data_IF_346401591729
#
_entry.id   IF_346401591729
#
_cell.length_a   1.000
_cell.length_b   1.000
_cell.length_c   1.000
_cell.angle_alpha   90.00
_cell.angle_beta   90.00
_cell.angle_gamma   90.00
#
_symmetry.space_group_name_H-M   'P 1'
#
loop_
_entity.id
_entity.type
_entity.pdbx_description
1 polymer ?
#
# COMPACT_ATOMS: atom_id res chain seq x y z
N UNK A 1 -22.96 -26.09 45.75
CA UNK A 1 -22.68 -24.84 44.71
C UNK A 1 -22.38 -26.17 43.31
N UNK A 2 -22.84 -27.49 43.42
CA UNK A 2 -22.25 -28.02 42.46
C UNK A 2 -24.30 -28.72 41.64
N UNK A 3 -24.94 -28.44 41.82
CA UNK A 3 -26.21 -28.42 41.65
C UNK A 3 -26.51 -27.48 40.78
N UNK A 4 -25.90 -25.90 39.93
CA UNK A 4 -26.29 -25.10 39.15
C UNK A 4 -25.64 -25.07 37.82
N UNK A 5 -24.73 -25.66 38.31
CA UNK A 5 -23.92 -26.41 36.40
C UNK A 5 -24.47 -27.61 35.87
N UNK A 6 -25.41 -28.20 36.23
CA UNK A 6 -26.28 -29.20 35.55
C UNK A 6 -27.56 -28.91 34.57
N UNK A 7 -28.05 -27.44 34.81
CA UNK A 7 -29.04 -27.33 34.36
C UNK A 7 -28.79 -26.72 33.22
N UNK A 8 -28.03 -25.90 33.19
CA UNK A 8 -27.48 -25.14 31.78
C UNK A 8 -26.76 -25.90 30.47
N UNK A 9 -26.55 -27.13 30.52
CA UNK A 9 -26.00 -28.74 29.49
C UNK A 9 -27.34 -28.93 28.97
N UNK A 10 -28.60 -28.91 30.10
CA UNK A 10 -29.73 -30.15 28.97
C UNK A 10 -30.27 -28.70 28.12
N UNK A 11 -30.19 -27.69 28.00
CA UNK A 11 -30.91 -26.47 27.24
C UNK A 11 -30.42 -26.40 26.53
N UNK A 12 -29.10 -26.14 25.95
CA UNK A 12 -28.60 -26.42 24.51
C UNK A 12 -28.56 -27.91 23.88
N UNK A 13 -28.90 -28.93 24.01
CA UNK A 13 -29.26 -29.81 23.80
C UNK A 13 -30.42 -30.19 22.67
N UNK A 14 -31.29 -29.15 22.87
CA UNK A 14 -32.42 -29.07 22.58
C UNK A 14 -33.05 -28.44 21.79
N UNK A 15 -32.51 -27.04 21.00
CA UNK A 15 -32.71 -26.08 19.95
C UNK A 15 -31.65 -26.55 19.01
N UNK A 16 -31.10 -27.62 18.53
CA UNK A 16 -30.73 -28.28 17.06
C UNK A 16 -31.08 -29.53 16.81
N UNK A 17 -32.37 -29.64 17.20
CA UNK A 17 -32.84 -31.14 16.86
C UNK A 17 -34.21 -30.69 15.58
N UNK A 18 -34.56 -29.37 15.22
CA UNK A 18 -35.92 -29.19 14.31
C UNK A 18 -35.52 -27.89 13.44
N UNK A 19 -35.34 -28.40 12.33
CA UNK A 19 -35.35 -28.54 11.05
C UNK A 19 -34.45 -29.14 9.74
N UNK A 20 -34.95 -30.39 9.55
CA UNK A 20 -34.96 -30.77 8.06
C UNK A 20 -36.27 -30.80 8.17
N UNK A 21 -37.06 -30.57 7.17
CA UNK A 21 -38.21 -30.76 6.60
C UNK A 21 -37.79 -31.02 5.14
N UNK A 22 -38.17 -32.47 4.51
CA UNK A 22 -37.92 -32.52 3.13
C UNK A 22 -39.40 -31.81 2.76
N UNK A 23 -38.81 -30.78 1.57
CA UNK A 23 -39.78 -30.57 0.55
C UNK A 23 -39.68 -31.22 -0.70
N UNK A 24 -40.42 -32.54 -0.54
CA UNK A 24 -40.54 -33.54 -2.04
C UNK A 24 -41.96 -32.44 -2.77
N UNK A 25 -41.73 -31.74 -3.83
CA UNK A 25 -42.95 -30.67 -4.54
C UNK A 25 -42.37 -31.18 -5.83
N UNK A 26 -43.77 -31.97 -6.33
CA UNK A 26 -43.97 -33.06 -7.64
C UNK A 26 -44.01 -31.74 -8.70
N UNK A 27 -43.75 -31.53 -9.95
CA UNK A 27 -43.61 -31.09 -11.49
C UNK A 27 -45.15 -31.28 -11.56
N UNK A 28 -45.73 -31.10 -12.54
CA UNK A 28 -46.66 -31.34 -13.11
C UNK A 28 -46.77 -30.07 -14.48
N UNK A 29 -46.40 -30.55 -15.68
CA UNK A 29 -46.39 -29.76 -16.88
C UNK A 29 -48.03 -29.02 -17.64
N UNK A 30 -47.73 -27.81 -17.50
CA UNK A 30 -49.01 -27.13 -18.00
C UNK A 30 -48.25 -26.84 -19.58
N UNK A 31 -49.15 -27.12 -20.87
CA UNK A 31 -49.38 -26.91 -21.86
C UNK A 31 -49.73 -25.60 -22.57
N UNK A 32 -48.60 -25.13 -23.56
CA UNK A 32 -48.94 -23.53 -23.45
C UNK A 32 -48.52 -23.51 -25.05
N UNK A 33 -48.26 -23.25 -26.19
CA UNK A 33 -47.82 -23.14 -27.15
C UNK A 33 -47.43 -21.84 -27.91
N UNK A 34 -46.47 -21.53 -28.19
CA UNK A 34 -45.66 -20.44 -29.09
C UNK A 34 -44.67 -21.12 -30.39
N UNK A 35 -44.42 -20.98 -31.21
CA UNK A 35 -43.75 -21.21 -32.29
C UNK A 35 -42.94 -19.93 -32.54
N UNK A 36 -41.14 -19.88 -32.24
CA UNK A 36 -40.57 -19.11 -33.23
C UNK A 36 -39.20 -20.17 -33.62
N UNK A 37 -39.53 -19.83 -35.10
CA UNK A 37 -38.68 -20.82 -36.04
C UNK A 37 -37.12 -20.01 -35.67
N UNK A 38 -36.28 -20.59 -36.07
CA UNK A 38 -34.77 -20.06 -36.16
C UNK A 38 -33.87 -21.29 -36.36
N UNK A 39 -33.26 -20.75 -37.90
CA UNK A 39 -32.79 -22.04 -38.26
C UNK A 39 -31.51 -22.16 -38.03
N UNK A 40 -31.09 -23.88 -38.08
CA UNK A 40 -29.54 -24.30 -38.09
C UNK A 40 -29.59 -25.08 -39.29
N UNK A 41 -28.35 -24.52 -39.47
CA UNK A 41 -27.45 -25.53 -41.16
C UNK A 41 -26.44 -25.81 -40.44
N UNK A 42 -25.95 -27.25 -40.82
CA UNK A 42 -24.80 -27.84 -40.18
C UNK A 42 -23.86 -27.42 -41.24
N UNK A 43 -22.66 -27.56 -40.60
CA UNK A 43 -21.13 -27.48 -41.20
C UNK A 43 -20.92 -28.94 -41.74
N UNK A 44 -20.38 -29.32 -42.47
CA UNK A 44 -19.49 -30.18 -43.04
C UNK A 44 -17.94 -30.17 -43.07
N UNK A 45 -17.39 -31.50 -42.44
CA UNK A 45 -16.21 -31.81 -42.26
C UNK A 45 -16.11 -31.58 -43.65
N UNK A 46 -14.27 -31.55 -43.92
CA UNK A 46 -13.22 -32.63 -44.66
C UNK A 46 -12.04 -31.27 -45.02
N UNK A 47 -10.95 -31.33 -44.57
CA UNK A 47 -9.78 -31.08 -45.06
C UNK A 47 -8.55 -30.82 -44.81
N UNK A 48 -7.54 -31.66 -44.40
CA UNK A 48 -6.07 -32.02 -44.52
C UNK A 48 -5.53 -31.05 -44.95
N UNK A 49 -4.57 -29.57 -44.39
CA UNK A 49 -3.35 -29.29 -44.85
C UNK A 49 -2.12 -29.15 -43.85
N UNK A 50 -1.11 -29.96 -43.73
CA UNK A 50 0.00 -28.87 -43.11
C UNK A 50 0.19 -28.06 -43.57
N UNK A 51 0.94 -26.84 -42.70
CA UNK A 51 2.02 -25.73 -43.19
C UNK A 51 2.62 -25.48 -41.95
N UNK A 52 4.32 -26.01 -42.47
CA UNK A 52 5.38 -26.16 -41.96
C UNK A 52 5.99 -24.36 -41.78
N UNK A 53 6.18 -23.88 -40.94
CA UNK A 53 6.38 -22.45 -40.47
C UNK A 53 8.32 -22.72 -40.50
N UNK A 54 8.96 -22.07 -41.74
CA UNK A 54 10.30 -22.36 -41.40
C UNK A 54 10.81 -20.81 -40.47
N UNK A 55 11.89 -21.62 -39.89
CA UNK A 55 12.32 -20.52 -38.79
C UNK A 55 13.21 -20.49 -39.39
N UNK A 56 13.52 -19.24 -39.78
CA UNK A 56 15.04 -18.28 -40.39
C UNK A 56 15.59 -17.64 -39.31
N UNK A 57 16.72 -18.45 -39.42
CA UNK A 57 18.25 -18.16 -38.41
C UNK A 57 18.85 -17.23 -39.10
N UNK A 58 19.31 -15.94 -38.73
CA UNK A 58 19.74 -14.77 -39.21
C UNK A 58 21.29 -14.96 -38.28
N UNK A 59 22.33 -15.31 -38.75
CA UNK A 59 23.33 -15.49 -38.32
C UNK A 59 24.38 -14.37 -38.97
N UNK A 60 24.73 -12.55 -37.73
CA UNK A 60 25.19 -12.01 -37.96
C UNK A 60 26.70 -11.80 -37.25
N UNK A 61 27.42 -12.02 -38.71
CA UNK A 61 29.17 -11.79 -38.67
C UNK A 61 29.14 -10.56 -38.60
N UNK A 62 30.32 -9.97 -38.01
CA UNK A 62 31.37 -8.59 -38.02
C UNK A 62 32.32 -8.79 -38.45
N UNK A 63 32.23 -7.73 -39.80
CA UNK A 63 33.64 -7.13 -40.58
C UNK A 63 34.44 -6.53 -39.49
N UNK A 64 35.93 -6.93 -39.91
CA UNK A 64 36.47 -6.35 -39.45
C UNK A 64 37.42 -4.72 -39.94
N UNK A 65 38.05 -3.98 -38.98
CA UNK A 65 39.13 -3.10 -39.36
C UNK A 65 38.35 -1.58 -39.48
N UNK A 66 38.93 -0.68 -38.80
CA UNK A 66 39.73 0.68 -39.41
C UNK A 66 40.47 0.96 -37.90
N UNK A 67 41.34 0.55 -37.83
CA UNK A 67 42.73 1.85 -36.88
C UNK A 67 43.31 2.68 -37.46
N UNK A 68 43.05 3.95 -36.68
CA UNK A 68 44.44 5.17 -37.54
C UNK A 68 44.15 5.71 -35.55
N UNK A 69 45.46 6.68 -35.48
CA UNK A 69 46.38 6.46 -34.30
C UNK A 69 46.17 8.05 -33.97
N UNK A 70 46.73 8.48 -32.69
CA UNK A 70 46.40 9.56 -31.41
C UNK A 70 47.25 11.10 -31.77
N UNK A 71 46.69 11.81 -31.74
CA UNK A 71 47.21 13.54 -31.69
C UNK A 71 47.58 13.36 -30.10
N UNK A 72 48.75 13.80 -29.39
CA UNK A 72 48.64 14.70 -28.73
C UNK A 72 48.95 16.06 -29.01
N UNK A 73 47.97 16.80 -28.09
CA UNK A 73 49.19 18.04 -27.50
C UNK A 73 48.39 18.43 -26.28
N UNK A 74 49.55 18.82 -25.80
CA UNK A 74 49.68 19.33 -24.23
C UNK A 74 49.21 20.51 -24.02
N UNK A 75 49.49 20.85 -22.64
CA UNK A 75 49.63 22.01 -21.93
C UNK A 75 48.24 23.16 -21.12
N UNK A 76 48.35 22.94 -19.87
CA UNK A 76 48.12 23.89 -19.23
C UNK A 76 47.00 24.51 -18.68
N UNK A 77 46.19 24.04 -17.78
CA UNK A 77 45.97 25.21 -16.59
C UNK A 77 45.37 24.43 -15.03
N UNK A 78 46.12 24.98 -14.37
CA UNK A 78 46.09 24.85 -12.72
C UNK A 78 44.83 25.43 -12.41
N UNK A 79 44.21 24.64 -11.17
CA UNK A 79 43.33 25.24 -10.09
C UNK A 79 42.04 25.00 -10.21
N UNK A 80 41.38 24.16 -10.27
CA UNK A 80 40.24 24.82 -8.90
C UNK A 80 39.99 22.78 -8.07
N UNK A 81 40.35 23.15 -6.85
CA UNK A 81 40.58 22.06 -5.81
C UNK A 81 39.66 22.72 -5.15
N UNK A 82 37.99 21.80 -5.20
CA UNK A 82 37.23 22.22 -4.41
C UNK A 82 36.01 21.71 -4.78
N UNK A 83 35.60 21.00 -6.15
CA UNK A 83 34.64 20.77 -6.35
C UNK A 83 34.54 19.26 -6.24
N UNK A 84 35.45 18.29 -6.31
CA UNK A 84 35.62 17.17 -5.33
C UNK A 84 34.87 16.23 -5.02
N UNK A 85 34.33 16.58 -3.74
CA UNK A 85 34.08 16.07 -2.58
C UNK A 85 32.70 15.81 -2.55
N UNK A 86 31.94 16.77 -2.88
CA UNK A 86 30.38 16.63 -3.07
C UNK A 86 29.89 15.96 -3.91
N UNK A 87 30.73 15.83 -5.27
CA UNK A 87 30.41 14.98 -6.73
C UNK A 87 30.56 13.28 -5.93
N UNK A 88 31.60 12.92 -5.22
CA UNK A 88 31.91 11.46 -4.81
C UNK A 88 30.64 11.01 -3.94
N UNK A 89 30.03 11.94 -2.83
CA UNK A 89 28.77 11.55 -2.58
C UNK A 89 27.15 11.09 -3.26
N UNK A 90 27.48 11.60 -4.03
CA UNK A 90 26.06 11.49 -5.03
C UNK A 90 26.02 10.50 -5.71
N UNK A 91 27.80 9.78 -6.33
CA UNK A 91 28.16 8.65 -7.11
C UNK A 91 27.76 7.00 -6.53
N UNK A 92 28.09 7.19 -4.74
CA UNK A 92 27.95 6.41 -3.98
C UNK A 92 26.96 5.60 -4.15
N UNK A 93 26.24 6.00 -4.83
CA UNK A 93 24.38 5.54 -4.07
C UNK A 93 24.05 4.37 -5.34
N UNK A 94 24.83 4.62 -6.26
CA UNK A 94 24.48 3.49 -7.34
C UNK A 94 25.02 2.47 -7.70
N UNK A 95 25.90 1.94 -6.35
CA UNK A 95 26.24 0.74 -6.54
C UNK A 95 25.28 -0.28 -5.68
N UNK A 96 24.54 -1.35 -6.17
CA UNK A 96 23.91 -2.36 -5.42
C UNK A 96 24.17 -2.71 -4.44
N UNK A 97 23.33 -2.55 -3.46
CA UNK A 97 22.27 -4.12 -2.76
C UNK A 97 23.34 -4.93 -2.39
N UNK A 98 24.75 -4.22 -1.40
CA UNK A 98 25.15 -5.35 -0.51
C UNK A 98 24.17 -5.34 0.74
N UNK A 99 24.46 -6.77 1.87
CA UNK A 99 23.79 -7.23 2.54
C UNK A 99 23.88 -6.31 3.42
N UNK A 100 24.83 -5.65 3.66
CA UNK A 100 25.62 -3.76 4.86
C UNK A 100 24.93 -3.01 4.45
N UNK A 101 24.84 -2.45 2.86
CA UNK A 101 24.00 -1.69 2.66
C UNK A 101 22.06 -1.53 2.95
N UNK A 102 21.66 -2.48 2.70
CA UNK A 102 20.21 -3.34 3.50
C UNK A 102 20.59 -2.97 4.91
N UNK A 103 21.50 -3.32 5.75
CA UNK A 103 21.46 -3.30 7.11
C UNK A 103 21.19 -2.39 7.55
N UNK A 104 22.33 -1.13 6.97
CA UNK A 104 22.51 -0.14 7.29
C UNK A 104 21.27 1.16 7.09
N UNK A 105 20.08 0.56 6.12
CA UNK A 105 19.45 1.25 5.93
C UNK A 105 17.91 0.83 6.72
N UNK A 106 18.07 -0.18 7.44
CA UNK A 106 16.97 -0.77 8.72
C UNK A 106 17.88 -0.13 9.46
N UNK A 107 18.97 0.23 10.00
CA UNK A 107 19.09 1.10 11.09
C UNK A 107 19.06 2.33 11.47
N UNK A 108 18.65 3.10 10.39
CA UNK A 108 17.78 4.59 10.08
C UNK A 108 16.16 4.31 10.42
N UNK A 109 15.93 2.93 10.04
CA UNK A 109 14.79 2.71 10.38
C UNK A 109 14.72 2.41 11.99
N UNK A 110 15.55 1.53 12.46
CA UNK A 110 15.04 1.76 14.15
C UNK A 110 15.64 2.94 15.36
N UNK A 111 16.56 4.07 14.56
CA UNK A 111 16.40 4.85 14.68
C UNK A 111 15.46 5.74 15.14
N UNK A 112 14.32 5.91 14.27
CA UNK A 112 13.03 6.94 14.24
C UNK A 112 11.82 5.96 15.05
N UNK A 113 12.48 4.71 15.41
CA UNK A 113 11.28 3.36 16.41
C UNK A 113 11.16 4.83 18.15
N UNK A 114 10.36 5.06 18.66
CA UNK A 114 10.34 5.39 19.83
C UNK A 114 10.66 4.09 20.97
N UNK A 115 11.79 3.94 22.02
CA UNK A 115 11.59 3.30 22.88
C UNK A 115 10.08 3.04 23.95
N UNK A 116 9.65 1.81 23.90
CA UNK A 116 8.78 1.49 24.72
C UNK A 116 9.35 1.95 26.56
N UNK A 117 8.52 2.63 27.34
CA UNK A 117 8.62 3.51 28.51
C UNK A 117 7.77 3.38 29.22
N UNK A 118 8.17 2.62 30.81
CA UNK A 118 6.82 3.09 31.36
C UNK A 118 6.56 4.59 31.81
N UNK A 119 7.34 5.17 31.33
CA UNK A 119 6.73 6.89 31.67
C UNK A 119 5.60 7.40 30.55
N UNK A 120 5.36 6.60 29.52
CA UNK A 120 4.39 7.39 28.48
C UNK A 120 3.21 6.81 28.91
N UNK A 121 2.06 7.75 28.52
CA UNK A 121 0.76 7.22 28.25
C UNK A 121 -0.25 7.21 26.98
N UNK A 122 -0.87 6.23 27.31
CA UNK A 122 -1.91 5.96 25.93
C UNK A 122 -2.30 7.70 25.45
N UNK A 123 -1.68 7.30 23.82
CA UNK A 123 -1.90 8.22 22.77
C UNK A 123 -0.34 8.86 22.69
N UNK A 124 0.75 8.50 23.26
CA UNK A 124 1.65 9.36 22.84
C UNK A 124 2.55 8.33 21.82
N UNK A 125 2.50 7.40 21.47
CA UNK A 125 3.32 6.31 20.12
C UNK A 125 2.32 6.31 19.08
N UNK A 126 0.73 6.94 19.57
CA UNK A 126 0.45 7.03 17.92
C UNK A 126 -1.04 7.11 18.44
N UNK A 127 -2.18 7.63 17.10
CA UNK A 127 -2.96 7.73 17.31
C UNK A 127 -3.68 8.22 15.88
N UNK A 128 -3.46 6.96 15.13
CA UNK A 128 -4.09 7.02 13.78
C UNK A 128 -5.14 7.14 12.95
N UNK A 129 -5.69 8.22 12.18
CA UNK A 129 -6.95 7.91 11.74
C UNK A 129 -6.66 7.60 10.66
N UNK A 130 -8.28 6.57 10.17
CA UNK A 130 -8.58 5.34 8.82
C UNK A 130 -9.66 6.30 7.72
N UNK A 131 -9.15 7.21 7.15
CA UNK A 131 -10.28 7.32 6.26
C UNK A 131 -11.07 6.41 5.11
N UNK A 132 -12.01 5.42 5.39
CA UNK A 132 -12.45 4.31 4.26
C UNK A 132 -13.42 3.72 4.87
N UNK A 133 -13.84 2.85 4.03
CA UNK A 133 -14.89 1.76 4.25
C UNK A 133 -16.42 2.47 4.08
N UNK A 134 -16.60 1.56 2.88
CA UNK A 134 -17.90 1.68 2.10
C UNK A 134 -18.97 0.08 2.09
N UNK A 135 -20.08 0.37 1.80
CA UNK A 135 -20.91 -0.73 2.08
C UNK A 135 -20.32 -2.40 1.51
N UNK A 136 -19.34 -1.98 0.40
CA UNK A 136 -18.74 -2.99 0.24
C UNK A 136 -17.11 -3.68 -0.17
N UNK A 137 -16.85 -2.42 0.67
CA UNK A 137 -15.19 -2.79 1.03
C UNK A 137 -15.25 -2.54 2.53
N UNK A 138 -15.49 -3.28 3.30
CA UNK A 138 -15.29 -3.33 4.92
C UNK A 138 -13.86 -3.81 5.79
N UNK A 139 -13.51 -4.69 4.75
CA UNK A 139 -12.34 -5.07 5.32
C UNK A 139 -11.15 -4.71 4.86
N UNK A 140 -10.84 -3.73 4.43
CA UNK A 140 -9.87 -2.72 3.97
C UNK A 140 -9.34 -2.17 5.01
N UNK A 141 -10.19 -1.36 5.53
CA UNK A 141 -10.30 0.26 6.55
C UNK A 141 -9.90 -0.93 8.10
N UNK A 142 -10.43 -1.78 8.30
CA UNK A 142 -10.07 -2.88 9.30
C UNK A 142 -8.49 -3.51 9.12
N UNK A 143 -8.04 -3.53 7.61
CA UNK A 143 -6.64 -3.88 7.65
C UNK A 143 -5.53 -3.08 8.26
N UNK A 144 -5.84 -1.59 7.47
CA UNK A 144 -5.22 -0.73 7.76
C UNK A 144 -4.86 -0.06 8.95
N UNK A 145 -6.03 -0.11 9.86
CA UNK A 145 -6.62 0.12 11.06
C UNK A 145 -5.75 -0.98 12.24
N UNK A 146 -5.87 -2.25 11.93
CA UNK A 146 -5.59 -3.27 13.14
C UNK A 146 -3.93 -3.35 12.80
N UNK A 147 -3.62 -2.89 11.65
CA UNK A 147 -1.90 -2.84 11.43
C UNK A 147 -1.53 -1.55 12.14
N UNK A 148 -1.90 -0.98 12.06
CA UNK A 148 -1.86 0.60 13.19
C UNK A 148 -1.65 0.03 14.46
N UNK A 149 -2.23 -0.59 15.02
CA UNK A 149 -2.89 -1.01 16.43
C UNK A 149 -1.16 -2.06 16.39
N UNK A 150 -0.68 -2.84 15.36
CA UNK A 150 -0.10 -4.22 15.69
C UNK A 150 1.01 -3.45 15.93
N UNK A 151 1.57 -2.47 15.18
CA UNK A 151 3.07 -1.54 14.89
C UNK A 151 3.04 -1.11 16.09
N UNK A 152 2.22 -0.56 16.84
CA UNK A 152 2.38 -0.34 18.16
C UNK A 152 1.96 1.22 18.24
N UNK A 153 1.09 1.86 17.11
CA UNK A 153 0.21 2.97 17.69
C UNK A 153 -0.66 2.54 18.76
N UNK A 154 -0.94 4.15 19.62
CA UNK A 154 -1.93 3.48 20.65
C UNK A 154 -3.60 3.55 20.93
N UNK A 155 -3.98 3.99 19.95
CA UNK A 155 -5.37 4.58 19.01
C UNK A 155 -5.25 4.23 17.67
N UNK A 156 -6.42 3.77 17.40
CA UNK A 156 -6.57 3.56 15.97
C UNK A 156 -8.18 4.10 15.54
N UNK A 157 -8.35 5.11 15.23
CA UNK A 157 -9.97 5.80 14.82
C UNK A 157 -10.21 5.17 13.03
N UNK A 158 -10.87 4.98 12.79
CA UNK A 158 -11.99 4.73 11.53
C UNK A 158 -12.93 5.01 11.30
N UNK A 159 -12.83 6.08 9.52
CA UNK A 159 -13.71 7.15 9.78
C UNK A 159 -14.22 6.25 8.29
N UNK A 160 -15.93 5.94 8.64
CA UNK A 160 -16.51 5.55 7.24
C UNK A 160 -17.85 5.74 7.28
N UNK A 161 -18.52 5.02 6.28
CA UNK A 161 -19.90 5.39 6.01
C UNK A 161 -20.41 4.68 7.03
N UNK A 162 -21.64 4.92 7.22
CA UNK A 162 -23.15 4.93 8.18
C UNK A 162 -23.21 3.20 7.90
N UNK A 163 -23.02 2.67 7.00
CA UNK A 163 -23.50 1.33 6.77
C UNK A 163 -22.28 0.35 6.83
N UNK A 164 -21.41 1.01 6.89
CA UNK A 164 -20.42 -0.40 6.84
C UNK A 164 -19.81 -0.15 8.20
N UNK A 165 -19.73 0.74 9.47
CA UNK A 165 -19.53 0.66 10.99
C UNK A 165 -19.94 -0.20 11.25
N UNK A 166 -21.21 -0.86 11.24
CA UNK A 166 -21.35 -2.33 12.46
C UNK A 166 -20.59 -3.38 11.86
N UNK A 167 -19.89 -3.59 11.12
CA UNK A 167 -19.23 -4.43 10.10
C UNK A 167 -18.28 -4.33 10.61
N UNK A 168 -17.51 -2.89 10.40
CA UNK A 168 -16.32 -2.93 10.95
C UNK A 168 -15.90 -2.94 12.90
N UNK A 169 -16.63 -2.72 13.06
CA UNK A 169 -16.87 -2.59 14.76
C UNK A 169 -17.17 -4.20 15.24
N UNK A 170 -17.60 -4.98 14.33
CA UNK A 170 -17.81 -6.69 14.56
C UNK A 170 -16.43 -7.37 14.32
N UNK A 171 -15.19 -6.43 13.36
CA UNK A 171 -13.97 -7.16 13.20
C UNK A 171 -12.96 -6.75 15.05
N UNK A 172 -13.38 -5.99 15.71
CA UNK A 172 -12.45 -5.87 17.15
C UNK A 172 -13.18 -5.14 17.62
N UNK A 173 -12.89 -5.05 18.81
CA UNK A 173 -13.59 -3.84 19.82
C UNK A 173 -11.99 -3.04 20.20
N UNK A 174 -11.28 -3.42 19.56
CA UNK A 174 -10.50 -2.46 19.97
C UNK A 174 -10.36 -0.52 18.69
N UNK A 175 -10.94 -0.92 17.64
CA UNK A 175 -11.11 -0.09 17.02
C UNK A 175 -12.35 0.97 17.07
N UNK A 176 -11.71 2.50 16.84
CA UNK A 176 -12.48 3.27 17.50
C UNK A 176 -13.21 3.69 15.76
N UNK A 177 -14.43 3.57 15.84
CA UNK A 177 -15.44 3.13 14.28
C UNK A 177 -16.47 4.52 14.54
N UNK A 178 -16.04 6.08 13.44
CA UNK A 178 -16.84 6.90 13.44
C UNK A 178 -18.04 6.77 11.89
N UNK A 179 -19.20 6.73 12.12
CA UNK A 179 -19.94 6.26 10.76
C UNK A 179 -20.16 7.55 10.54
N UNK A 180 -19.48 8.60 10.01
CA UNK A 180 -19.39 9.96 9.24
C UNK A 180 -19.18 10.12 8.19
N UNK A 181 -18.82 9.35 7.18
CA UNK A 181 -18.00 9.63 5.93
C UNK A 181 -18.97 10.28 5.00
N UNK A 182 -20.12 9.41 5.21
CA UNK A 182 -21.56 9.58 3.85
C UNK A 182 -22.38 10.80 4.56
N UNK A 183 -22.67 11.64 5.38
CA UNK A 183 -22.41 12.34 6.13
C UNK A 183 -22.52 13.62 5.26
N UNK A 184 -23.38 14.79 4.87
CA UNK A 184 -23.10 16.26 4.39
C UNK A 184 -21.76 16.90 5.52
N UNK A 185 -21.80 16.88 6.64
CA UNK A 185 -20.86 17.31 7.54
C UNK A 185 -19.59 16.43 7.83
N UNK A 186 -19.56 15.62 6.58
CA UNK A 186 -18.20 14.62 6.80
C UNK A 186 -16.51 15.58 7.29
N UNK A 187 -16.85 16.33 6.04
CA UNK A 187 -15.42 17.30 6.80
C UNK A 187 -15.29 18.15 7.96
N UNK A 188 -16.05 18.16 8.40
CA UNK A 188 -16.31 19.19 10.03
C UNK A 188 -16.14 17.96 10.85
N UNK A 189 -16.50 16.61 10.53
CA UNK A 189 -16.53 15.97 11.76
C UNK A 189 -15.06 15.21 12.13
N UNK A 190 -14.57 14.68 10.84
CA UNK A 190 -13.31 14.28 10.78
C UNK A 190 -11.85 15.57 11.13
N UNK A 191 -12.64 16.95 10.82
CA UNK A 191 -11.91 17.92 11.38
C UNK A 191 -12.01 18.38 12.53
N UNK A 192 -12.76 18.06 13.09
CA UNK A 192 -13.22 17.87 14.81
C UNK A 192 -11.39 17.46 15.88
N UNK A 193 -11.60 15.69 15.19
CA UNK A 193 -10.50 14.85 15.08
C UNK A 193 -8.95 14.98 14.72
N UNK A 194 -8.97 15.61 13.64
CA UNK A 194 -7.39 16.11 13.53
C UNK A 194 -6.29 16.27 14.03
N UNK A 195 -7.31 17.65 15.13
CA UNK A 195 -5.75 17.92 16.18
C UNK A 195 -5.46 17.06 17.05
N UNK A 196 -6.31 15.81 17.56
CA UNK A 196 -5.53 14.72 18.53
C UNK A 196 -5.53 13.45 17.79
N UNK A 197 -5.35 13.63 16.54
CA UNK A 197 -4.60 12.65 15.56
C UNK A 197 -3.03 12.94 14.87
N UNK A 198 -2.21 11.62 14.60
CA UNK A 198 -0.66 12.01 14.17
C UNK A 198 -0.38 11.75 13.07
N UNK A 199 -1.64 10.76 12.39
CA UNK A 199 -1.47 10.93 10.91
C UNK A 199 -2.73 10.42 10.14
N UNK A 200 -2.99 10.38 9.16
CA UNK A 200 -4.32 9.88 8.47
C UNK A 200 -4.04 8.69 7.53
N UNK A 201 -4.14 7.51 7.23
CA UNK A 201 -4.87 6.78 5.92
C UNK A 201 -5.95 7.08 5.45
N UNK A 202 -5.95 7.70 4.06
CA UNK A 202 -7.24 7.92 3.64
C UNK A 202 -7.00 6.67 2.10
N UNK A 203 -8.21 6.11 1.44
CA UNK A 203 -8.33 5.31 0.96
C UNK A 203 -8.66 3.87 0.41
N UNK A 204 -8.10 3.24 1.80
CA UNK A 204 -8.62 1.72 2.17
C UNK A 204 -10.18 1.72 2.39
N UNK A 205 -10.61 0.63 0.93
CA UNK A 205 -11.99 0.58 1.04
C UNK A 205 -12.98 1.54 0.64
N UNK A 206 -12.47 2.66 0.64
CA UNK A 206 -13.29 3.79 0.75
C UNK A 206 -14.71 4.17 -0.52
N UNK A 207 -14.38 3.01 -1.99
CA UNK A 207 -15.18 3.31 -3.01
C UNK A 207 -14.70 4.50 -3.92
N UNK A 208 -15.32 4.88 -4.31
CA UNK A 208 -15.72 5.65 -5.88
C UNK A 208 -16.97 6.83 -5.68
N UNK A 209 -17.66 7.06 -4.94
CA UNK A 209 -19.21 7.67 -4.86
C UNK A 209 -18.62 9.24 -4.82
N UNK A 210 -19.00 9.78 -5.56
CA UNK A 210 -19.20 11.07 -5.89
C UNK A 210 -19.41 11.77 -4.26
N UNK A 211 -20.14 11.79 -3.65
CA UNK A 211 -20.35 12.15 -2.40
C UNK A 211 -19.38 12.02 -1.02
N UNK A 212 -18.49 10.73 -1.15
CA UNK A 212 -17.91 10.22 -0.40
C UNK A 212 -16.36 11.06 -0.73
N UNK A 213 -16.01 11.14 -2.05
CA UNK A 213 -14.94 11.61 -2.52
C UNK A 213 -14.83 13.08 -2.71
N UNK A 214 -16.12 13.73 -2.42
CA UNK A 214 -16.44 15.20 -2.37
C UNK A 214 -15.91 15.73 -0.48
N UNK A 215 -16.70 14.89 0.13
CA UNK A 215 -16.25 14.69 1.19
C UNK A 215 -14.44 14.49 1.74
N UNK A 216 -13.89 13.81 1.12
CA UNK A 216 -12.55 13.04 1.40
C UNK A 216 -11.86 14.32 1.17
N UNK A 217 -12.29 14.92 -0.34
CA UNK A 217 -11.60 16.35 -0.69
C UNK A 217 -11.28 17.19 0.59
N UNK A 218 -12.32 17.76 1.21
CA UNK A 218 -12.34 18.47 2.18
C UNK A 218 -11.56 18.07 3.48
N UNK A 219 -11.48 16.74 3.50
CA UNK A 219 -10.96 16.28 5.13
C UNK A 219 -9.43 16.35 4.50
N UNK A 220 -8.84 16.04 3.15
CA UNK A 220 -7.45 16.12 2.31
C UNK A 220 -6.71 17.91 2.82
N UNK A 221 -7.71 18.88 2.44
CA UNK A 221 -7.63 20.19 2.80
C UNK A 221 -7.45 20.50 4.12
N UNK A 222 -8.60 20.26 5.02
CA UNK A 222 -8.56 20.49 6.41
C UNK A 222 -7.07 19.39 6.95
N UNK A 223 -6.83 18.37 6.25
CA UNK A 223 -5.62 18.13 6.96
C UNK A 223 -4.19 18.39 6.52
N UNK A 224 -4.02 18.92 5.06
CA UNK A 224 -3.34 20.16 4.51
C UNK A 224 -2.86 21.40 5.33
N UNK A 225 -4.15 22.25 5.89
CA UNK A 225 -4.07 23.14 6.10
C UNK A 225 -3.52 22.95 7.84
N UNK A 226 -3.97 21.89 8.88
CA UNK A 226 -3.42 21.87 10.28
C UNK A 226 -1.88 21.12 10.01
N UNK A 227 -1.40 20.87 8.93
CA UNK A 227 0.04 20.19 8.41
C UNK A 227 -0.27 17.99 9.29
N UNK A 228 -1.45 17.63 9.41
CA UNK A 228 -1.71 16.25 9.69
C UNK A 228 -0.88 15.31 8.56
N UNK A 229 0.30 14.73 8.84
CA UNK A 229 0.71 13.30 7.95
C UNK A 229 -0.27 12.65 6.75
N UNK A 230 -0.38 12.97 6.09
CA UNK A 230 -1.23 11.86 5.03
C UNK A 230 -0.38 10.32 4.43
N UNK A 231 -1.07 9.23 4.68
CA UNK A 231 -0.62 8.54 3.10
C UNK A 231 -1.73 8.44 2.84
N UNK A 232 -2.32 7.68 1.56
CA UNK A 232 -2.94 7.88 0.70
C UNK A 232 -2.54 6.76 -0.15
N UNK A 233 -3.87 5.71 -0.25
CA UNK A 233 -3.71 4.25 -1.08
C UNK A 233 -5.17 4.14 -1.75
N UNK A 234 -5.20 3.10 -2.36
CA UNK A 234 -6.34 2.69 -2.82
C UNK A 234 -7.28 3.66 -3.87
N UNK A 235 -8.47 3.64 -3.44
CA UNK A 235 -9.38 4.66 -4.15
C UNK A 235 -8.82 6.31 -3.78
N UNK A 236 -8.70 6.57 -2.75
CA UNK A 236 -7.80 7.62 -2.42
C UNK A 236 -6.89 8.27 -3.67
N UNK A 237 -6.22 7.38 -4.16
CA UNK A 237 -5.06 7.20 -5.27
C UNK A 237 -5.66 7.72 -6.73
N UNK A 238 -6.53 7.14 -6.43
CA UNK A 238 -7.70 7.51 -8.02
C UNK A 238 -8.31 8.88 -7.55
N UNK A 239 -8.65 9.08 -6.24
CA UNK A 239 -8.94 10.79 -6.27
C UNK A 239 -7.67 11.67 -6.58
N UNK A 240 -6.42 11.30 -6.50
CA UNK A 240 -5.52 12.02 -6.71
C UNK A 240 -5.03 12.65 -7.82
N UNK A 241 -5.66 10.76 -8.65
CA UNK A 241 -5.21 10.74 -10.36
C UNK A 241 -6.48 12.31 -10.93
N UNK A 242 -7.47 12.05 -10.23
CA UNK A 242 -8.22 13.12 -10.69
C UNK A 242 -8.01 14.95 -10.22
N UNK A 243 -7.59 15.16 -9.08
CA UNK A 243 -7.28 16.11 -8.60
C UNK A 243 -5.81 16.54 -8.14
N UNK A 244 -4.89 16.21 -8.67
CA UNK A 244 -3.14 16.26 -8.44
C UNK A 244 -3.24 17.66 -7.26
N UNK A 245 -4.04 18.61 -7.30
CA UNK A 245 -3.62 19.82 -6.34
C UNK A 245 -3.94 20.02 -5.34
N UNK A 246 -4.64 18.47 -4.90
CA UNK A 246 -4.62 17.92 -3.29
C UNK A 246 -3.62 17.74 -2.83
N UNK A 247 -3.01 17.25 -2.86
CA UNK A 247 -1.13 16.73 -2.39
C UNK A 247 -0.35 17.67 -2.70
N UNK A 248 -0.49 18.67 -3.76
CA UNK A 248 0.69 19.55 -4.52
C UNK A 248 1.49 20.16 -3.38
N UNK A 249 2.97 19.87 -3.49
CA UNK A 249 4.07 20.72 -2.26
C UNK A 249 3.46 20.06 -0.93
N UNK A 250 2.55 19.14 -0.66
CA UNK A 250 2.44 18.78 0.50
C UNK A 250 3.50 17.64 1.18
N UNK A 251 4.32 17.56 1.22
CA UNK A 251 5.73 17.30 1.96
C UNK A 251 5.86 16.40 3.08
N UNK A 252 3.87 16.23 3.48
CA UNK A 252 4.03 15.19 4.45
C UNK A 252 2.74 14.58 4.04
N UNK A 253 2.85 14.51 2.56
CA UNK A 253 1.91 12.99 2.29
C UNK A 253 2.87 12.07 1.79
N UNK A 254 2.41 10.90 1.54
CA UNK A 254 2.94 9.81 1.05
C UNK A 254 1.60 9.01 0.46
N UNK A 255 1.97 9.29 -1.00
CA UNK A 255 1.86 7.98 -1.85
C UNK A 255 1.74 6.71 -2.39
N UNK A 256 1.06 5.25 -2.09
CA UNK A 256 1.76 4.24 -2.47
C UNK A 256 1.06 3.43 -3.70
N UNK A 257 1.20 4.18 -4.46
CA UNK A 257 0.65 3.56 -6.09
C UNK A 257 1.11 2.15 -6.19
N UNK A 258 0.20 1.20 -6.49
CA UNK A 258 0.92 -0.11 -7.81
C UNK A 258 1.01 0.29 -8.67
N UNK A 259 0.96 -0.70 -9.65
CA UNK A 259 1.47 -0.77 -11.03
C UNK A 259 0.81 0.45 -11.77
N UNK A 260 -0.32 -0.14 -11.72
CA UNK A 260 -1.86 0.70 -12.25
C UNK A 260 -2.26 1.76 -11.23
N UNK A 261 -2.14 1.67 -10.33
CA UNK A 261 -1.97 3.35 -9.47
C UNK A 261 -1.37 4.18 -10.32
N UNK A 262 -0.06 3.94 -10.11
CA UNK A 262 1.27 4.67 -10.48
C UNK A 262 1.17 5.12 -12.18
N UNK A 263 0.91 4.13 -12.98
CA UNK A 263 0.37 4.80 -14.13
C UNK A 263 -0.74 5.79 -14.27
N UNK A 264 -1.81 5.45 -13.83
CA UNK A 264 -2.76 6.57 -13.54
C UNK A 264 -2.35 7.69 -13.26
N UNK A 265 -1.82 7.85 -12.21
CA UNK A 265 -1.18 8.94 -11.70
C UNK A 265 -0.09 9.62 -12.17
N UNK A 266 0.57 8.71 -13.52
CA UNK A 266 1.74 9.61 -14.05
C UNK A 266 1.12 10.32 -15.09
N UNK A 267 0.42 9.89 -15.79
CA UNK A 267 -0.71 9.97 -16.58
C UNK A 267 -1.09 11.85 -16.86
N UNK A 268 -1.75 11.37 -15.04
CA UNK A 268 -2.73 12.71 -15.03
C UNK A 268 -1.53 13.89 -14.17
N UNK A 269 -0.27 13.50 -14.04
CA UNK A 269 0.62 14.59 -13.27
C UNK A 269 1.34 15.33 -14.32
N UNK A 270 1.47 14.50 -15.21
CA UNK A 270 2.81 14.47 -16.40
C UNK A 270 2.96 13.91 -17.65
N UNK A 271 1.34 13.96 -17.93
CA UNK A 271 0.78 14.00 -19.41
C UNK A 271 1.98 12.56 -20.17
N UNK A 272 2.58 11.63 -19.99
CA UNK A 272 3.18 10.94 -20.49
C UNK A 272 2.92 9.71 -19.75
N UNK A 273 2.45 8.37 -20.46
CA UNK A 273 2.80 6.50 -19.78
C UNK A 273 4.65 6.84 -19.68
N UNK A 274 4.83 6.68 -18.49
CA UNK A 274 5.95 6.31 -18.00
C UNK A 274 6.53 5.31 -18.59
N UNK A 275 8.02 5.24 -19.28
CA UNK A 275 8.90 4.00 -20.39
C UNK A 275 9.34 3.36 -18.78
N UNK A 276 8.07 1.73 -18.68
CA UNK A 276 8.45 0.99 -17.75
C UNK A 276 10.22 0.48 -18.07
N UNK A 277 11.09 0.96 -18.65
CA UNK A 277 12.50 0.53 -18.05
C UNK A 277 13.17 1.01 -17.47
N UNK A 278 13.04 2.64 -17.01
CA UNK A 278 13.94 3.16 -15.65
C UNK A 278 12.45 3.61 -15.07
N UNK A 279 12.03 3.11 -14.08
CA UNK A 279 11.12 2.89 -12.87
C UNK A 279 11.77 3.76 -11.35
N UNK A 280 13.04 4.01 -11.48
CA UNK A 280 13.72 4.95 -10.33
C UNK A 280 13.32 6.14 -10.70
N UNK A 281 13.80 6.56 -12.32
CA UNK A 281 13.76 7.73 -12.69
C UNK A 281 11.98 8.98 -13.12
N UNK A 282 11.33 7.41 -13.14
CA UNK A 282 9.79 7.45 -13.23
C UNK A 282 9.22 7.86 -11.87
N UNK A 283 9.36 7.41 -10.57
CA UNK A 283 9.35 7.58 -9.32
C UNK A 283 9.35 9.06 -8.65
N UNK A 284 11.04 9.33 -9.39
CA UNK A 284 11.56 10.34 -8.82
C UNK A 284 10.77 11.35 -10.21
N UNK A 285 10.49 11.62 -11.16
CA UNK A 285 9.87 12.61 -11.55
C UNK A 285 8.67 12.54 -11.25
N UNK A 286 7.92 11.75 -10.92
CA UNK A 286 6.09 11.94 -10.41
C UNK A 286 6.40 12.51 -9.03
N UNK A 287 7.15 12.54 -8.21
CA UNK A 287 7.36 12.95 -7.02
C UNK A 287 7.68 14.43 -7.34
N UNK A 288 8.54 14.74 -8.21
CA UNK A 288 9.22 16.18 -8.40
C UNK A 288 7.90 16.90 -8.71
N UNK A 289 7.21 16.73 -9.95
CA UNK A 289 6.16 17.26 -10.38
C UNK A 289 4.91 17.32 -9.31
N UNK A 290 5.04 16.62 -8.42
CA UNK A 290 4.18 16.54 -7.41
C UNK A 290 4.42 17.44 -6.34
N UNK A 291 5.11 17.97 -6.50
CA UNK A 291 6.22 18.72 -5.49
C UNK A 291 7.09 18.52 -4.41
N UNK A 292 7.63 17.60 -4.95
CA UNK A 292 8.35 16.80 -3.99
C UNK A 292 7.78 16.21 -2.48
N UNK A 293 6.22 15.39 -3.22
CA UNK A 293 5.52 14.44 -2.07
C UNK A 293 6.24 12.97 -2.57
N UNK A 294 6.38 12.22 -1.21
CA UNK A 294 6.86 10.92 -0.90
C UNK A 294 5.99 10.39 -1.85
N UNK A 295 6.51 9.68 -3.15
CA UNK A 295 6.10 8.23 -3.67
C UNK A 295 6.52 7.25 -3.75
N UNK A 296 5.63 5.92 -3.24
CA UNK A 296 6.13 4.32 -2.98
C UNK A 296 5.17 3.60 -4.20
N UNK A 297 6.21 3.62 -4.90
CA UNK A 297 5.77 2.59 -6.08
C UNK A 297 5.73 0.94 -5.64
N UNK A 298 4.60 0.54 -5.51
CA UNK A 298 5.00 -1.32 -5.15
C UNK A 298 5.20 -2.44 -5.78
N UNK A 299 6.13 -3.18 -5.57
CA UNK A 299 6.10 -4.10 -7.18
C UNK A 299 6.96 -4.89 -6.57
N UNK A 300 7.20 -5.61 -7.31
CA UNK A 300 8.81 -7.16 -6.81
C UNK A 300 9.53 -6.71 -6.06
N UNK A 301 10.03 -5.16 -6.47
CA UNK A 301 10.93 -4.82 -5.47
C UNK A 301 10.14 -3.04 -5.39
N UNK A 302 10.20 -2.23 -3.86
CA UNK A 302 8.86 -1.26 -3.87
C UNK A 302 10.51 0.02 -3.88
N UNK A 303 10.00 0.56 -4.47
CA UNK A 303 11.02 1.95 -5.05
C UNK A 303 9.88 3.52 -4.90
N UNK A 304 11.18 4.06 -3.66
CA UNK A 304 10.13 5.07 -3.32
C UNK A 304 11.14 6.46 -2.98
N UNK A 305 10.51 7.81 -3.55
CA UNK A 305 11.58 9.06 -3.59
C UNK A 305 10.56 9.96 -2.89
N UNK A 306 11.45 11.06 -2.54
CA UNK A 306 10.95 12.10 -1.72
C UNK A 306 11.20 13.28 -3.29
N UNK A 307 11.11 12.83 -4.40
CA UNK A 307 11.83 13.68 -5.47
C UNK A 307 13.42 14.44 -5.22
N UNK A 308 14.17 14.29 -4.37
CA UNK A 308 15.14 14.49 -4.24
C UNK A 308 16.37 13.10 -4.27
N UNK A 309 15.96 11.74 -3.41
CA UNK A 309 16.58 11.24 -3.51
C UNK A 309 15.29 9.50 -4.18
N UNK A 310 16.06 8.41 -4.69
CA UNK A 310 15.44 7.61 -4.67
C UNK A 310 15.85 6.20 -3.76
N UNK A 311 15.03 5.35 -3.29
CA UNK A 311 15.55 4.48 -1.88
C UNK A 311 14.82 3.17 -2.60
N UNK A 312 15.36 2.12 -2.61
CA UNK A 312 14.36 0.52 -3.31
C UNK A 312 14.59 -0.60 -2.22
N UNK A 313 13.44 -0.70 -1.50
CA UNK A 313 13.19 -1.97 -0.56
C UNK A 313 13.40 -3.04 -1.21
N UNK A 314 14.55 -3.98 -1.18
CA UNK A 314 15.00 -5.03 -1.61
C UNK A 314 14.81 -6.25 -0.78
N UNK A 315 14.32 -6.06 0.32
CA UNK A 315 13.78 -7.05 1.45
C UNK A 315 12.49 -8.16 0.85
N UNK A 316 12.89 -9.32 0.92
CA UNK A 316 12.72 -10.30 -0.04
C UNK A 316 11.10 -10.78 0.77
N UNK A 317 10.02 -10.76 -0.03
CA UNK A 317 8.85 -10.76 0.78
C UNK A 317 8.14 -12.21 -0.04
N UNK A 318 6.59 -12.79 -0.15
CA UNK A 318 6.66 -13.79 -0.94
C UNK A 318 6.23 -13.90 -2.09
N UNK A 319 6.09 -15.10 -2.99
CA UNK A 319 5.46 -15.20 -4.06
C UNK A 319 3.83 -14.69 -4.24
N UNK A 320 2.89 -15.16 -2.95
CA UNK A 320 1.89 -15.22 -2.75
C UNK A 320 1.16 -13.30 -2.51
N UNK A 321 0.17 -13.26 -3.75
CA UNK A 321 -0.54 -12.19 -3.84
C UNK A 321 -1.76 -12.03 -3.26
N UNK A 322 -2.43 -11.33 -2.23
CA UNK A 322 -3.65 -11.35 -1.75
C UNK A 322 -4.49 -10.40 -1.41
N UNK A 323 -5.48 -10.18 -1.51
CA UNK A 323 -6.06 -8.59 -1.24
C UNK A 323 -6.03 -8.01 0.13
N UNK A 324 -6.07 -7.06 0.54
CA UNK A 324 -5.42 -6.38 1.87
C UNK A 324 -3.88 -6.37 2.56
N UNK A 325 -3.01 -6.85 1.06
CA UNK A 325 -1.40 -6.40 1.69
C UNK A 325 -1.12 -4.95 1.47
N UNK A 326 -1.76 -4.38 0.66
CA UNK A 326 -2.06 -2.82 0.70
C UNK A 326 -2.21 -1.99 1.84
N UNK A 327 -3.35 -2.63 2.31
CA UNK A 327 -3.84 -1.86 3.45
C UNK A 327 -3.36 -1.77 5.07
N UNK A 328 -2.26 -3.13 4.78
CA UNK A 328 -1.63 -3.59 6.23
C UNK A 328 0.05 -2.89 5.49
N UNK A 329 0.62 -2.75 4.68
CA UNK A 329 1.27 -1.55 3.95
C UNK A 329 0.81 0.17 5.31
N UNK A 330 0.10 0.53 4.07
CA UNK A 330 -0.52 1.79 4.45
C UNK A 330 -1.30 2.27 6.05
N UNK A 331 -1.52 1.37 7.05
CA UNK A 331 -1.84 1.07 8.42
C UNK A 331 -0.41 1.38 8.99
N UNK A 332 0.38 0.45 8.18
CA UNK A 332 2.07 0.35 9.20
C UNK A 332 2.76 1.72 8.64
N UNK A 333 2.25 2.30 7.81
CA UNK A 333 2.93 3.31 7.05
C UNK A 333 2.59 4.66 8.25
N UNK A 334 1.43 5.23 8.52
CA UNK A 334 1.01 5.80 9.19
C UNK A 334 1.89 6.17 10.39
N UNK A 335 1.91 4.63 11.07
CA UNK A 335 2.47 4.42 12.37
C UNK A 335 3.70 5.21 12.62
N UNK A 336 4.67 4.58 11.07
CA UNK A 336 6.12 4.92 11.01
C UNK A 336 6.16 6.25 10.49
N UNK A 337 5.36 7.25 9.44
CA UNK A 337 5.63 8.49 9.38
C UNK A 337 5.42 9.08 10.47
N UNK A 338 4.49 8.71 11.63
CA UNK A 338 4.31 9.75 12.76
C UNK A 338 5.71 9.49 13.67
N UNK A 339 6.42 8.19 13.85
CA UNK A 339 7.57 8.11 14.57
C UNK A 339 8.89 8.98 14.07
N UNK A 340 8.57 8.80 12.50
CA UNK A 340 10.07 9.39 11.50
C UNK A 340 9.50 11.11 11.82
N UNK A 341 8.32 11.69 11.83
CA UNK A 341 8.38 13.28 12.11
C UNK A 341 8.56 13.29 13.71
N UNK A 342 8.37 12.99 14.07
CA UNK A 342 8.46 12.61 15.93
C UNK A 342 10.08 12.67 16.01
N UNK A 343 10.51 11.78 15.89
CA UNK A 343 12.26 11.45 15.96
C UNK A 343 13.29 12.93 15.08
N UNK A 344 12.73 13.04 14.36
CA UNK A 344 13.05 14.17 13.45
C UNK A 344 14.12 14.09 12.28
N UNK A 345 14.84 14.93 11.71
CA UNK A 345 15.87 14.02 10.67
C UNK A 345 17.15 14.41 11.05
N UNK A 346 17.51 14.47 12.13
CA UNK A 346 18.66 14.02 13.07
C UNK A 346 18.98 12.49 13.14
N UNK A 347 18.03 11.83 12.86
CA UNK A 347 17.88 10.49 13.12
C UNK A 347 17.57 9.83 11.85
N UNK A 348 18.31 10.34 10.84
CA UNK A 348 17.74 9.73 9.58
C UNK A 348 18.87 9.64 8.64
N UNK A 349 19.82 10.32 9.18
CA UNK A 349 20.96 11.18 8.63
C UNK A 349 21.42 11.05 6.71
N UNK A 350 20.86 11.75 6.74
CA UNK A 350 20.68 12.14 5.37
C UNK A 350 19.01 11.97 4.56
N UNK A 351 18.64 10.56 4.54
CA UNK A 351 17.31 10.82 3.84
C UNK A 351 16.50 11.56 4.56
N UNK A 352 15.64 11.37 4.02
CA UNK A 352 13.98 12.42 4.85
C UNK A 352 13.18 11.42 5.60
N UNK A 353 12.79 12.11 6.77
CA UNK A 353 12.06 10.75 7.47
C UNK A 353 10.87 10.29 6.91
N UNK A 354 10.53 10.85 5.88
CA UNK A 354 9.34 10.16 5.00
C UNK A 354 9.70 8.90 4.08
N UNK A 355 10.78 8.94 4.21
CA UNK A 355 11.78 7.84 3.14
C UNK A 355 11.96 6.76 3.78
N UNK A 356 12.34 7.11 4.95
CA UNK A 356 12.69 6.16 5.96
C UNK A 356 11.95 5.79 6.61
N UNK A 357 10.91 6.25 7.11
CA UNK A 357 8.89 5.67 7.44
C UNK A 357 8.94 4.60 6.32
N UNK A 358 8.44 5.30 4.75
CA UNK A 358 8.14 4.28 3.79
C UNK A 358 9.02 3.03 3.36
N UNK A 359 10.36 3.22 3.50
CA UNK A 359 11.51 1.69 3.67
C UNK A 359 10.58 1.00 4.53
N UNK A 360 11.01 1.46 6.20
CA UNK A 360 10.79 0.34 6.73
C UNK A 360 8.95 -0.50 7.22
N UNK A 361 8.32 0.80 6.79
CA UNK A 361 6.86 -0.09 6.27
C UNK A 361 7.12 -1.19 5.24
N UNK A 362 7.69 -0.92 4.30
CA UNK A 362 7.63 -1.33 2.73
C UNK A 362 8.31 -2.95 3.79
N UNK A 363 9.82 -3.30 3.89
CA UNK A 363 10.15 -4.23 5.13
C UNK A 363 9.41 -4.80 5.48
N UNK A 364 8.79 -4.43 6.78
CA UNK A 364 7.62 -4.65 7.52
C UNK A 364 6.77 -5.68 6.68
N UNK A 365 6.12 -5.01 5.95
CA UNK A 365 5.03 -6.01 4.61
C UNK A 365 5.50 -7.26 4.42
N UNK A 366 6.80 -6.74 3.53
CA UNK A 366 7.58 -7.98 3.03
C UNK A 366 7.88 -9.18 3.92
N UNK A 367 8.39 -8.80 5.01
CA UNK A 367 8.53 -9.78 6.17
C UNK A 367 7.32 -10.39 6.94
N UNK A 368 6.23 -9.79 7.36
CA UNK A 368 5.07 -10.20 7.48
C UNK A 368 4.59 -10.87 6.48
N UNK A 369 4.93 -10.78 4.91
CA UNK A 369 4.37 -12.07 3.73
C UNK A 369 5.20 -12.91 3.57
N UNK A 370 6.73 -12.82 3.80
CA UNK A 370 7.40 -14.25 4.03
C UNK A 370 7.17 -14.96 4.84
N UNK A 371 7.22 -14.62 5.74
CA UNK A 371 6.17 -14.98 7.41
C UNK A 371 5.22 -15.99 7.18
N UNK A 372 4.01 -15.19 7.13
CA UNK A 372 3.55 -15.95 6.77
C UNK A 372 2.80 -17.00 5.36
N UNK A 373 3.43 -17.02 4.63
CA UNK A 373 3.62 -17.49 3.35
C UNK A 373 4.81 -19.12 3.96
N UNK A 374 5.67 -18.83 4.82
CA UNK A 374 6.32 -20.11 5.23
C UNK A 374 5.10 -21.19 6.36
N UNK A 375 4.38 -20.46 7.02
CA UNK A 375 3.49 -21.13 7.40
C UNK A 375 2.19 -21.50 6.82
N UNK A 376 1.76 -20.75 5.87
CA UNK A 376 0.04 -21.21 4.95
C UNK A 376 0.16 -21.67 3.52
N UNK A 377 2.01 -20.90 2.66
CA UNK A 377 1.75 -21.21 1.74
C UNK A 377 0.70 -20.64 0.54
N UNK A 378 0.56 -21.12 -0.44
CA UNK A 378 -1.00 -20.81 -1.00
C UNK A 378 -2.02 -20.54 -0.10
N UNK A 379 -2.40 -20.84 0.34
CA UNK A 379 -3.77 -20.12 1.37
C UNK A 379 -3.22 -18.78 2.31
N UNK A 380 -1.96 -18.49 1.69
CA UNK A 380 -2.28 -17.21 3.05
C UNK A 380 -2.90 -16.25 2.51
N UNK A 381 -4.00 -15.47 3.75
CA UNK A 381 -4.02 -14.40 3.64
C UNK A 381 -3.63 -13.00 4.43
N UNK A 382 -4.26 -12.06 4.01
CA UNK A 382 -3.57 -11.05 4.96
C UNK A 382 -4.19 -10.75 6.20
N UNK A 383 -5.15 -11.64 7.07
CA UNK A 383 -4.92 -11.62 8.36
C UNK A 383 -4.05 -12.85 8.96
N UNK A 384 -3.41 -13.61 8.35
CA UNK A 384 -2.07 -14.30 8.15
C UNK A 384 -1.17 -13.43 8.50
N UNK A 385 -1.16 -12.89 7.47
CA UNK A 385 0.49 -11.86 7.64
C UNK A 385 0.29 -10.76 8.64
N UNK A 386 -0.99 -9.96 8.91
CA UNK A 386 -1.13 -9.61 10.45
C UNK A 386 -1.06 -9.73 11.45
N UNK A 387 -0.75 -11.40 11.44
CA UNK A 387 -0.69 -12.00 12.74
C UNK A 387 0.60 -11.68 12.74
N UNK A 388 1.60 -11.79 12.04
CA UNK A 388 3.24 -11.99 11.84
C UNK A 388 3.78 -10.51 11.91
N UNK A 389 2.83 -9.51 12.29
CA UNK A 389 3.32 -8.34 12.37
C UNK A 389 4.06 -7.96 13.44
N UNK A 390 3.47 -8.63 15.00
CA UNK A 390 4.52 -8.40 15.70
C UNK A 390 6.13 -9.16 15.71
N UNK A 391 6.16 -10.62 15.46
CA UNK A 391 7.09 -11.07 15.43
C UNK A 391 7.84 -10.75 14.29
N UNK A 392 7.98 -10.06 13.11
CA UNK A 392 8.11 -9.42 11.76
C UNK A 392 9.14 -8.05 12.49
N UNK A 393 8.21 -7.37 13.02
CA UNK A 393 8.48 -6.53 13.60
C UNK A 393 9.85 -6.06 14.48
N UNK A 394 10.17 -7.07 15.89
CA UNK A 394 10.86 -7.65 16.29
C UNK A 394 12.20 -8.12 15.78
N UNK A 395 11.72 -8.93 14.78
CA UNK A 395 13.07 -9.67 13.89
C UNK A 395 13.80 -8.38 13.41
N UNK A 396 13.32 -7.01 12.51
CA UNK A 396 14.10 -6.25 11.90
C UNK A 396 13.79 -5.05 12.25
N UNK A 397 13.56 -5.09 13.69
CA UNK A 397 13.66 -3.68 14.47
C UNK A 397 14.42 -3.93 15.66
N UNK A 398 13.97 -4.81 16.59
CA UNK A 398 14.81 -4.84 17.84
C UNK A 398 15.56 -6.03 18.28
N UNK A 399 15.85 -7.18 17.14
CA UNK A 399 16.97 -7.88 17.36
C UNK A 399 17.98 -7.77 16.50
#
# INVERSE_FOLDING_TARGET
MAAVAAAAAVAVGRLLRLRVARVEGHWHPLSGGGLLRGFLQPASADGDAAQKRQVAHFTFQPDPETVSPPMAVGAGCAAVRGCGRVLKRAFSLHKAHSVKDMENTLQLVRNIIPPLTTKKHKGQDGRIGVVGGCREYTGAPYFAAISALKVGADLSHVFCTQEAAPVIKSYSPELIVHPVLDSPDAARAVGEWLPRLHALVVGPGLGRDHVLLENVKGILEASKARGVPVVIDADGLWLIAQEPALVQGYQKAVLTPNHVEFSRLSEAVLGDPLDGRDRRGAVLRLSQALGNVTVVQKGEQDVISDGTQVLECSHEGSSRRCGGQGDLLSGSLGVLVHWALQAGPSKTDGPSSLLVAALGACALTRQCSRQAFQKHGRSTTTTDMIAELGPAFSRLFED
#
